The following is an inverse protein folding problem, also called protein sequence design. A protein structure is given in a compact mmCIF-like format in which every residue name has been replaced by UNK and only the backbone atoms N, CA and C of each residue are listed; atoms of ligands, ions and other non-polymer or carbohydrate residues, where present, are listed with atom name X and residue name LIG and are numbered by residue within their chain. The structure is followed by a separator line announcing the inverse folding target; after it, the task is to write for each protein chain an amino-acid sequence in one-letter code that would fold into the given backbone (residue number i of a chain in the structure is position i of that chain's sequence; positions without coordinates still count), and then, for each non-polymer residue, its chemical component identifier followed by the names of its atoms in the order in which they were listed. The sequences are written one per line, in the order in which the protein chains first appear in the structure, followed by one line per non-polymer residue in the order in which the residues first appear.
data_IF_918419792785
#
_entry.id   IF_918419792785
#
_cell.length_a   1.000
_cell.length_b   1.000
_cell.length_c   1.000
_cell.angle_alpha   90.00
_cell.angle_beta   90.00
_cell.angle_gamma   90.00
#
_symmetry.space_group_name_H-M   'P 1'
#
loop_
_entity.id
_entity.type
_entity.pdbx_description
1 polymer ?
#
# COMPACT_ATOMS: atom_id res chain seq x y z
N UNK A 1 -0.20 -4.54 15.59
CA UNK A 1 -0.15 -5.25 14.43
C UNK A 1 0.38 -6.27 14.30
N UNK A 2 1.85 -7.17 15.30
CA UNK A 2 2.40 -8.18 15.34
C UNK A 2 2.74 -8.89 13.94
N UNK A 3 3.08 -8.12 12.79
CA UNK A 3 3.59 -8.60 11.67
C UNK A 3 4.62 -7.97 10.69
N UNK A 4 6.18 -8.60 10.91
CA UNK A 4 7.31 -8.35 10.62
C UNK A 4 7.02 -7.33 9.17
N UNK A 5 8.32 -6.27 9.02
CA UNK A 5 7.95 -5.91 7.77
C UNK A 5 8.34 -6.74 6.07
N UNK A 6 8.61 -7.84 6.27
CA UNK A 6 8.91 -8.52 4.98
C UNK A 6 7.34 -9.11 4.81
N UNK A 7 6.76 -9.65 5.82
CA UNK A 7 5.49 -10.85 5.99
C UNK A 7 4.50 -9.23 5.57
N UNK A 8 4.66 -8.39 6.20
CA UNK A 8 3.77 -6.86 5.86
C UNK A 8 3.80 -6.51 4.26
N UNK A 9 5.08 -6.44 4.03
CA UNK A 9 5.23 -6.53 2.49
C UNK A 9 4.75 -7.15 1.15
N UNK A 10 4.88 -8.29 1.46
CA UNK A 10 4.32 -9.44 0.87
C UNK A 10 2.62 -9.40 0.66
N UNK A 11 2.07 -9.15 1.72
CA UNK A 11 0.48 -9.06 2.15
C UNK A 11 0.31 -8.20 1.65
N UNK A 12 0.66 -6.93 1.28
CA UNK A 12 0.46 -5.71 0.70
C UNK A 12 1.11 -5.70 -1.07
N UNK A 13 1.56 -6.22 -1.20
CA UNK A 13 1.93 -6.33 -3.00
C UNK A 13 0.99 -7.58 -3.26
N UNK A 14 0.28 -8.55 -2.33
CA UNK A 14 -0.59 -9.14 -2.87
C UNK A 14 -2.11 -8.11 -3.04
N UNK A 15 -2.58 -7.28 -2.39
CA UNK A 15 -3.40 -6.46 -2.46
C UNK A 15 -3.30 -5.09 -3.53
N UNK A 16 -2.10 -5.29 -4.31
CA UNK A 16 -1.13 -4.45 -4.94
C UNK A 16 -0.96 -3.11 -4.67
N UNK A 17 -0.58 -3.21 -3.33
CA UNK A 17 0.27 -2.23 -2.76
C UNK A 17 1.31 -2.32 -2.53
N UNK A 18 2.15 -1.66 -3.57
CA UNK A 18 3.51 -2.09 -3.40
C UNK A 18 4.32 -0.65 -2.81
N UNK A 19 5.12 -1.55 -1.88
CA UNK A 19 6.37 -0.87 -0.98
C UNK A 19 7.11 -1.33 -0.53
N UNK A 20 8.46 -0.80 -0.57
CA UNK A 20 9.96 -1.41 0.41
C UNK A 20 9.72 -1.19 1.93
N UNK A 21 10.52 -2.67 2.20
CA UNK A 21 11.38 -2.44 3.62
C UNK A 21 12.17 -1.67 4.05
N UNK A 22 12.56 -0.92 4.99
CA UNK A 22 13.49 -0.32 5.60
C UNK A 22 14.20 -0.60 6.88
N UNK A 23 15.25 -0.49 7.01
CA UNK A 23 15.93 -0.80 8.38
C UNK A 23 15.01 0.05 9.73
N UNK A 24 15.37 -0.36 10.82
CA UNK A 24 15.08 0.20 11.99
C UNK A 24 16.25 0.31 12.84
N UNK A 25 16.01 1.44 13.42
CA UNK A 25 17.17 2.01 14.22
C UNK A 25 17.87 1.40 15.72
N UNK A 26 16.83 0.55 16.05
CA UNK A 26 17.27 -0.31 17.44
C UNK A 26 15.95 -1.78 17.37
N UNK A 27 15.65 -2.39 16.05
CA UNK A 27 15.28 -3.50 15.97
C UNK A 27 15.99 -4.49 14.99
N UNK A 28 15.90 -6.05 14.71
CA UNK A 28 16.56 -6.75 13.46
C UNK A 28 15.11 -7.11 13.09
N UNK A 29 13.87 -6.43 13.55
CA UNK A 29 12.86 -6.13 11.98
C UNK A 29 13.50 -5.15 11.20
N UNK A 30 12.36 -5.27 10.14
CA UNK A 30 12.72 -4.08 9.20
C UNK A 30 10.66 -3.68 9.14
N UNK A 31 11.43 -1.82 8.98
CA UNK A 31 9.65 -1.09 8.75
C UNK A 31 9.12 -1.51 7.11
N UNK A 32 8.10 -0.67 7.07
CA UNK A 32 7.84 -0.62 5.70
C UNK A 32 7.89 1.24 5.34
N UNK A 33 8.47 1.43 4.45
CA UNK A 33 8.71 2.73 3.76
C UNK A 33 7.63 3.13 2.75
N UNK A 34 7.06 4.02 3.10
CA UNK A 34 6.11 4.79 2.24
C UNK A 34 6.54 5.82 1.55
N UNK A 35 6.14 6.46 0.59
CA UNK A 35 6.65 7.45 -0.05
C UNK A 35 4.84 7.70 -1.15
N UNK A 36 4.72 8.93 -1.58
CA UNK A 36 3.14 9.58 -2.13
C UNK A 36 3.62 9.65 -3.47
N UNK A 37 4.73 9.95 -3.83
CA UNK A 37 5.36 10.70 -5.22
C UNK A 37 4.76 9.66 -6.53
N UNK A 38 4.90 9.27 -6.45
CA UNK A 38 4.71 8.24 -7.87
C UNK A 38 2.70 8.66 -7.77
N UNK A 39 2.09 8.15 -6.60
CA UNK A 39 0.29 8.16 -7.00
C UNK A 39 0.11 9.73 -7.53
N UNK A 40 0.77 10.90 -6.09
CA UNK A 40 0.53 12.19 -6.60
C UNK A 40 0.96 12.82 -7.99
N UNK A 41 2.36 11.98 -8.96
CA UNK A 41 2.52 12.31 -9.83
C UNK A 41 1.26 11.67 -11.18
N UNK A 42 0.40 10.90 -10.26
CA UNK A 42 -0.66 10.29 -11.29
C UNK A 42 -2.23 11.20 -11.10
N UNK A 43 -1.82 11.67 -10.02
CA UNK A 43 -2.95 12.97 -9.89
C UNK A 43 -3.42 12.49 -8.52
N UNK A 44 -3.27 11.72 -7.77
CA UNK A 44 -3.97 11.36 -6.76
C UNK A 44 -3.76 12.65 -5.64
N UNK A 45 -4.16 12.66 -5.06
CA UNK A 45 -4.82 13.67 -3.86
C UNK A 45 -5.07 13.33 -2.30
N UNK A 46 -5.10 14.10 -1.09
CA UNK A 46 -5.40 13.55 0.32
C UNK A 46 -6.54 12.84 0.74
N UNK A 47 -8.16 12.77 -0.46
CA UNK A 47 -9.01 11.65 -0.54
C UNK A 47 -8.61 10.49 -0.63
N UNK A 48 -7.65 10.30 -2.32
CA UNK A 48 -7.13 8.84 -2.00
C UNK A 48 -6.18 8.44 -1.50
N UNK A 49 -5.45 9.16 -0.45
CA UNK A 49 -4.75 8.58 0.14
C UNK A 49 -5.05 8.20 1.74
N UNK A 50 -6.42 8.96 1.77
CA UNK A 50 -7.01 8.19 3.45
C UNK A 50 -7.88 7.18 2.80
N UNK A 51 -8.12 6.57 1.68
CA UNK A 51 -8.74 5.52 0.95
C UNK A 51 -7.37 4.47 0.93
N UNK A 52 -5.91 5.01 1.12
CA UNK A 52 -5.31 3.81 0.64
C UNK A 52 -4.67 3.92 2.04
N UNK A 53 -4.84 4.27 2.80
CA UNK A 53 -4.20 4.19 3.98
C UNK A 53 -5.34 3.43 5.08
N UNK A 54 -6.54 3.36 4.84
CA UNK A 54 -7.55 2.77 5.28
C UNK A 54 -7.53 1.19 4.50
N UNK A 55 -7.10 1.12 3.20
CA UNK A 55 -6.62 -0.59 2.87
C UNK A 55 -5.58 -1.03 3.27
N UNK A 56 -4.27 -0.03 3.36
CA UNK A 56 -3.19 -0.92 3.92
C UNK A 56 -3.26 -1.46 5.36
N UNK A 57 -4.04 -0.49 6.00
CA UNK A 57 -4.28 -0.62 7.51
C UNK A 57 -5.50 -2.09 7.64
N UNK A 58 -6.52 -2.27 6.51
CA UNK A 58 -7.08 -2.89 6.87
C UNK A 58 -6.92 -4.57 6.51
N UNK A 59 -5.62 -4.41 5.52
CA UNK A 59 -5.38 -5.47 4.98
C UNK A 59 -4.02 -6.49 5.88
N UNK A 60 -3.57 -5.21 6.49
CA UNK A 60 -2.58 -5.23 7.57
C UNK A 60 -2.80 -6.32 8.70
N UNK A 61 -3.85 -5.44 9.06
CA UNK A 61 -5.12 -6.02 10.14
C UNK A 61 -5.65 -7.35 9.76
N UNK A 62 -5.89 -8.27 8.58
CA UNK A 62 -6.88 -8.99 8.22
C UNK A 62 -8.26 -8.78 8.55
N UNK A 63 -8.60 -7.82 8.31
CA UNK A 63 -10.02 -7.09 8.07
C UNK A 63 -10.36 -7.40 6.64
N UNK A 64 -9.50 -7.28 5.74
CA UNK A 64 -9.67 -7.08 4.14
C UNK A 64 -8.49 -8.52 3.83
N UNK A 65 -9.14 -9.48 3.15
CA UNK A 65 -8.33 -10.46 2.08
C UNK A 65 -7.86 -9.33 1.15
N UNK A 66 -6.45 -9.89 0.59
CA UNK A 66 -5.64 -9.07 -0.13
C UNK A 66 -6.13 -9.12 -1.73
N UNK A 67 -6.87 -10.24 -2.00
CA UNK A 67 -7.71 -10.55 -3.44
C UNK A 67 -8.46 -9.20 -3.51
N UNK A 68 -9.08 -9.13 -2.21
CA UNK A 68 -10.50 -8.07 -2.20
C UNK A 68 -10.06 -6.92 -2.69
N UNK A 69 -9.31 -6.36 -1.47
CA UNK A 69 -8.22 -5.27 -1.38
C UNK A 69 -7.73 -5.09 -2.97
N UNK A 70 -7.21 -6.06 -3.84
CA UNK A 70 -6.62 -5.65 -5.46
C UNK A 70 -7.45 -5.28 -5.92
N UNK A 71 -9.16 -5.79 -5.81
CA UNK A 71 -9.95 -4.85 -7.09
C UNK A 71 -10.02 -3.32 -6.54
N UNK A 72 -10.25 -2.66 -5.93
CA UNK A 72 -10.29 -1.40 -4.59
C UNK A 72 -9.27 -0.74 -5.31
N UNK A 73 -8.05 -1.58 -5.16
CA UNK A 73 -6.97 -0.89 -5.71
C UNK A 73 -6.82 -0.56 -7.36
N UNK A 74 -7.27 -1.55 -8.10
CA UNK A 74 -7.21 -1.79 -9.35
C UNK A 74 -8.47 -0.79 -9.82
N UNK A 75 -9.32 -0.45 -9.14
CA UNK A 75 -10.40 0.78 -9.43
C UNK A 75 -9.56 1.70 -9.23
N UNK A 76 -8.95 2.30 -8.36
CA UNK A 76 -8.68 3.28 -7.85
C UNK A 76 -7.05 4.06 -8.82
N UNK A 77 -6.85 2.91 -9.11
CA UNK A 77 -5.55 3.22 -10.41
C UNK A 77 -5.76 3.05 -11.83
N UNK A 78 -6.81 2.91 -12.29
CA UNK A 78 -7.67 2.72 -13.20
C UNK A 78 -8.18 4.45 -13.33
N UNK A 79 -8.77 4.70 -12.42
CA UNK A 79 -8.97 6.20 -12.39
C UNK A 79 -7.69 7.44 -12.71
N UNK A 80 -6.53 7.07 -12.31
CA UNK A 80 -5.41 7.89 -12.42
C UNK A 80 -4.27 7.39 -13.65
N UNK A 81 -4.61 7.00 -14.80
CA UNK A 81 -3.50 6.76 -15.59
C UNK A 81 -2.37 6.99 -15.73
N UNK A 82 -1.18 6.16 -16.02
CA UNK A 82 -0.16 6.96 -15.83
C UNK A 82 0.72 7.78 -16.95
N UNK A 83 -0.12 7.23 -18.10
CA UNK A 83 0.09 7.59 -19.49
C UNK A 83 -1.07 8.44 -19.98
N UNK A 84 -1.13 9.30 -20.91
CA UNK A 84 -2.41 9.86 -21.62
C UNK A 84 -2.65 8.47 -22.87
N UNK A 85 -4.05 7.98 -23.05
CA UNK A 85 -4.14 7.25 -24.24
C UNK A 85 -3.54 7.77 -25.45
#
# INVERSE_FOLDING_TARGET
LGVDGRTARGRLAAAGLVLDCCALPHDDDRGLRLGTAAVTTQGMGAREMTFVAGLLASVLRGGTEPARAREDVRELAAAFPPYPR
#
